data_IF_757743284316
#
_entry.id   IF_757743284316
#
_cell.length_a   1.000
_cell.length_b   1.000
_cell.length_c   1.000
_cell.angle_alpha   90.00
_cell.angle_beta   90.00
_cell.angle_gamma   90.00
#
_symmetry.space_group_name_H-M   'P 1'
#
loop_
_entity.id
_entity.type
_entity.pdbx_description
1 polymer ?
#
# COMPACT_ATOMS: atom_id res chain seq x y z
N UNK A 1 -17.95 -10.10 -53.69
CA UNK A 1 -17.60 -9.42 -52.42
C UNK A 1 -17.72 -9.94 -50.96
N UNK A 2 -16.46 -10.58 -51.04
CA UNK A 2 -16.16 -11.40 -49.73
C UNK A 2 -16.27 -10.19 -48.46
N UNK A 3 -16.74 -10.69 -46.76
CA UNK A 3 -16.74 -9.95 -45.97
C UNK A 3 -15.21 -10.08 -45.37
N UNK A 4 -14.85 -9.16 -44.38
CA UNK A 4 -13.82 -8.49 -43.92
C UNK A 4 -13.24 -9.57 -43.03
N UNK A 5 -12.41 -10.42 -42.91
CA UNK A 5 -11.79 -10.75 -41.92
C UNK A 5 -11.27 -10.18 -40.52
N UNK A 6 -12.18 -10.56 -39.43
CA UNK A 6 -11.61 -10.23 -38.18
C UNK A 6 -10.68 -10.75 -37.55
N UNK A 7 -9.18 -10.25 -37.51
CA UNK A 7 -7.80 -10.82 -36.96
C UNK A 7 -8.19 -11.23 -35.63
N UNK A 8 -8.11 -12.25 -35.26
CA UNK A 8 -8.28 -13.19 -33.81
C UNK A 8 -7.43 -12.91 -33.51
N UNK A 9 -7.16 -12.20 -31.91
CA UNK A 9 -6.23 -11.73 -30.90
C UNK A 9 -5.24 -13.27 -30.97
N UNK A 10 -3.78 -12.94 -30.83
CA UNK A 10 -3.10 -13.59 -30.40
C UNK A 10 -3.08 -14.31 -29.20
N UNK A 11 -2.80 -15.75 -29.51
CA UNK A 11 -2.31 -16.08 -27.88
C UNK A 11 -1.68 -14.81 -26.85
N UNK A 12 -1.77 -14.96 -25.42
CA UNK A 12 -0.84 -14.31 -24.78
C UNK A 12 0.72 -15.03 -24.50
N UNK A 13 1.41 -14.31 -24.61
CA UNK A 13 2.79 -14.51 -24.77
C UNK A 13 3.08 -16.11 -23.36
N UNK A 14 3.22 -16.91 -23.60
CA UNK A 14 3.61 -18.00 -22.76
C UNK A 14 4.41 -17.45 -21.46
N UNK A 15 4.00 -17.70 -20.45
CA UNK A 15 5.38 -17.30 -18.91
C UNK A 15 6.63 -17.82 -19.20
N UNK A 16 7.14 -16.89 -19.01
CA UNK A 16 8.95 -17.44 -19.60
C UNK A 16 8.99 -18.62 -18.45
N UNK A 17 9.91 -19.59 -18.66
CA UNK A 17 10.93 -20.40 -18.12
C UNK A 17 11.21 -19.66 -16.44
N UNK A 18 11.13 -20.47 -15.64
CA UNK A 18 11.31 -19.30 -14.31
C UNK A 18 12.77 -19.78 -14.05
N UNK A 19 13.17 -18.50 -14.32
CA UNK A 19 14.68 -17.98 -14.14
C UNK A 19 15.51 -18.72 -12.59
N UNK A 20 16.51 -19.53 -12.60
CA UNK A 20 17.14 -20.10 -11.47
C UNK A 20 16.28 -20.33 -10.14
N UNK A 21 16.64 -21.57 -9.96
CA UNK A 21 15.50 -21.29 -8.01
C UNK A 21 16.66 -20.78 -7.30
N UNK A 22 16.16 -19.51 -6.81
CA UNK A 22 17.13 -19.02 -6.21
C UNK A 22 16.89 -19.18 -4.93
N UNK A 23 17.98 -19.42 -4.09
CA UNK A 23 18.29 -19.68 -2.63
C UNK A 23 18.04 -21.00 -2.20
N UNK A 24 17.82 -20.75 -0.73
CA UNK A 24 17.96 -19.89 0.46
C UNK A 24 19.05 -18.80 0.39
N UNK A 25 18.78 -17.74 0.16
CA UNK A 25 20.07 -16.80 0.56
C UNK A 25 20.16 -16.53 1.89
N UNK A 26 21.39 -16.85 2.39
CA UNK A 26 21.19 -17.07 3.97
C UNK A 26 22.08 -15.74 4.13
N UNK A 27 21.96 -15.27 5.86
CA UNK A 27 22.08 -14.40 6.22
C UNK A 27 23.69 -14.52 7.00
N UNK A 28 24.48 -13.11 6.43
CA UNK A 28 26.07 -12.84 7.12
C UNK A 28 26.63 -12.48 5.88
N UNK A 29 26.87 -13.04 4.61
CA UNK A 29 27.67 -12.27 3.89
C UNK A 29 25.99 -12.47 2.49
N UNK A 30 25.32 -12.55 2.79
CA UNK A 30 24.25 -12.16 1.71
C UNK A 30 24.17 -10.52 1.95
N UNK A 31 23.60 -9.99 0.55
CA UNK A 31 23.48 -8.59 0.37
C UNK A 31 21.79 -8.51 -0.21
N UNK A 32 21.13 -7.86 0.17
CA UNK A 32 19.66 -7.49 -0.67
C UNK A 32 19.93 -6.21 -1.11
N UNK A 33 18.66 -6.50 -2.00
CA UNK A 33 18.54 -4.85 -2.74
C UNK A 33 17.18 -4.22 -2.50
N UNK A 34 16.88 -3.02 -2.70
CA UNK A 34 15.91 -2.48 -2.48
C UNK A 34 15.54 -1.34 -3.31
N UNK A 35 14.61 -0.97 -4.02
CA UNK A 35 14.24 0.29 -5.16
C UNK A 35 13.20 1.18 -3.93
N UNK A 36 13.68 2.00 -4.00
CA UNK A 36 12.53 2.91 -3.16
C UNK A 36 13.22 3.36 -1.92
N UNK A 37 13.12 4.73 -1.53
CA UNK A 37 13.77 5.18 -0.34
C UNK A 37 13.06 5.40 1.15
N UNK A 38 11.59 5.29 0.82
CA UNK A 38 10.23 5.71 1.70
C UNK A 38 10.39 5.05 2.68
N UNK A 39 9.07 4.58 3.57
CA UNK A 39 9.21 4.27 4.85
C UNK A 39 8.89 2.74 5.05
N UNK A 40 8.52 2.33 3.80
CA UNK A 40 8.52 0.89 3.95
C UNK A 40 9.66 -0.08 3.65
N UNK A 41 10.78 0.71 3.05
CA UNK A 41 11.91 0.16 2.21
C UNK A 41 12.88 0.48 3.54
N UNK A 42 12.80 1.94 4.74
CA UNK A 42 13.21 1.85 6.00
C UNK A 42 13.21 0.73 6.62
N UNK A 43 11.62 0.12 6.81
CA UNK A 43 11.57 -0.96 7.96
C UNK A 43 11.89 -2.62 7.39
N UNK A 44 11.90 -2.33 6.04
CA UNK A 44 12.63 -3.87 5.62
C UNK A 44 14.00 -3.62 6.07
N UNK A 45 14.79 -2.50 5.66
CA UNK A 45 16.50 -2.45 6.14
C UNK A 45 16.28 -3.03 7.37
N UNK A 46 15.63 -2.52 8.59
CA UNK A 46 15.75 -3.03 10.04
C UNK A 46 15.44 -4.08 9.99
N UNK A 47 14.16 -5.15 9.16
CA UNK A 47 14.40 -6.42 9.58
C UNK A 47 15.09 -7.02 8.88
N UNK A 48 15.55 -6.63 7.82
CA UNK A 48 17.24 -7.64 7.18
C UNK A 48 18.23 -7.55 8.14
N UNK A 49 18.35 -6.31 8.28
CA UNK A 49 19.95 -5.95 9.11
C UNK A 49 19.77 -6.72 10.79
N UNK A 50 18.64 -6.71 11.32
CA UNK A 50 18.55 -7.46 12.21
C UNK A 50 18.91 -9.11 12.33
N UNK A 51 18.26 -9.72 11.04
CA UNK A 51 18.47 -11.15 10.29
C UNK A 51 20.12 -11.08 10.38
N UNK A 52 21.00 -9.83 10.07
CA UNK A 52 22.23 -10.60 9.72
C UNK A 52 22.74 -10.11 8.05
N UNK A 53 21.73 -9.55 7.49
CA UNK A 53 21.77 -9.22 5.97
C UNK A 53 22.40 -7.76 5.77
N UNK A 54 23.60 -7.37 4.84
CA UNK A 54 23.61 -6.21 4.23
C UNK A 54 22.53 -5.79 3.14
N UNK A 55 22.65 -4.28 3.35
CA UNK A 55 21.27 -3.63 2.11
C UNK A 55 21.49 -2.67 1.21
N UNK A 56 21.18 -2.83 0.33
CA UNK A 56 22.02 -1.21 -0.45
C UNK A 56 20.44 -1.14 -1.21
N UNK A 57 19.90 0.16 -1.23
CA UNK A 57 18.97 0.92 -1.31
C UNK A 57 19.32 1.73 -2.85
N UNK A 58 18.40 2.17 -3.97
CA UNK A 58 18.80 2.82 -4.79
C UNK A 58 17.34 3.57 -4.99
N UNK A 59 17.72 4.88 -4.56
CA UNK A 59 16.49 6.11 -4.39
C UNK A 59 17.58 7.16 -4.87
N UNK A 60 16.86 7.89 -5.35
CA UNK A 60 17.69 9.30 -5.93
C UNK A 60 17.62 9.92 -4.86
N UNK A 61 16.40 10.21 -3.78
CA UNK A 61 16.84 11.39 -2.33
C UNK A 61 18.07 10.82 -1.76
N UNK A 62 18.17 11.59 -1.73
CA UNK A 62 20.05 11.91 -0.40
C UNK A 62 19.68 11.48 0.44
N UNK A 63 18.26 12.16 1.06
CA UNK A 63 17.94 12.41 2.82
C UNK A 63 16.77 11.36 2.81
N UNK A 64 16.63 10.31 1.80
CA UNK A 64 15.68 8.87 2.04
C UNK A 64 15.77 8.23 3.57
N UNK A 65 14.52 7.96 3.86
CA UNK A 65 14.86 6.97 5.40
C UNK A 65 15.69 6.07 5.08
N UNK A 66 15.04 4.78 3.86
CA UNK A 66 15.50 3.55 3.93
C UNK A 66 17.21 3.84 3.38
N UNK A 67 17.29 4.93 2.94
CA UNK A 67 18.65 5.19 2.27
C UNK A 67 20.01 5.76 3.33
N UNK A 68 18.93 6.31 4.76
CA UNK A 68 20.16 6.56 5.71
C UNK A 68 20.14 5.42 6.36
N UNK A 69 19.35 4.69 6.37
CA UNK A 69 19.36 2.76 7.07
C UNK A 69 20.07 1.86 6.52
N UNK A 70 20.39 2.24 5.56
CA UNK A 70 20.98 1.02 4.49
C UNK A 70 22.10 1.09 4.46
N UNK A 71 23.35 0.12 4.51
CA UNK A 71 24.43 -0.69 4.36
C UNK A 71 25.79 0.45 3.28
N UNK A 72 24.62 0.26 2.23
CA UNK A 72 24.78 1.34 1.19
C UNK A 72 23.80 1.90 0.14
N UNK A 73 23.84 3.32 0.10
CA UNK A 73 22.34 4.06 -0.74
C UNK A 73 23.00 4.23 -2.07
N UNK A 74 22.72 4.00 -2.86
CA UNK A 74 22.70 4.12 -4.58
C UNK A 74 22.05 5.28 -5.01
N UNK A 75 22.84 6.83 -5.25
CA UNK A 75 21.96 7.47 -5.50
C UNK A 75 21.29 7.83 -6.52
N UNK A 76 20.42 7.49 -7.41
CA UNK A 76 20.47 7.23 -8.96
C UNK A 76 18.90 7.35 -8.89
N UNK A 77 18.23 7.65 -10.50
CA UNK A 77 17.12 7.73 -11.04
C UNK A 77 16.61 5.88 -10.29
N UNK A 78 15.69 5.26 -10.65
CA UNK A 78 15.21 4.18 -11.23
C UNK A 78 15.31 3.49 -12.27
N UNK A 79 15.43 4.10 -13.50
CA UNK A 79 15.71 3.71 -14.87
C UNK A 79 17.21 3.82 -14.65
N UNK A 80 18.08 4.72 -13.94
CA UNK A 80 19.55 4.45 -14.50
C UNK A 80 19.73 2.85 -14.94
N UNK A 81 20.38 2.73 -16.07
CA UNK A 81 21.12 1.81 -16.47
C UNK A 81 22.40 1.12 -15.49
N UNK A 82 23.07 2.21 -15.35
CA UNK A 82 24.95 1.77 -14.31
C UNK A 82 24.25 1.45 -13.43
N UNK A 83 23.40 2.07 -12.43
CA UNK A 83 23.11 2.07 -11.20
C UNK A 83 22.32 0.57 -10.91
N UNK A 84 21.33 0.35 -12.05
CA UNK A 84 20.57 -0.93 -11.90
C UNK A 84 21.76 -2.07 -12.02
N UNK A 85 22.77 -2.04 -12.72
CA UNK A 85 23.75 -2.94 -12.63
C UNK A 85 24.80 -2.88 -12.41
N UNK A 86 24.62 -2.27 -11.24
CA UNK A 86 25.37 -1.77 -10.35
C UNK A 86 24.84 -2.91 -9.03
N UNK A 87 23.66 -2.29 -8.96
CA UNK A 87 22.84 -2.83 -7.66
C UNK A 87 22.30 -4.08 -8.12
N UNK A 88 22.25 -4.74 -9.22
CA UNK A 88 21.86 -6.39 -9.54
C UNK A 88 23.21 -7.49 -9.66
N UNK A 89 23.98 -6.55 -9.73
CA UNK A 89 25.78 -7.39 -9.47
C UNK A 89 26.20 -7.35 -7.92
N UNK A 90 25.66 -6.57 -7.08
CA UNK A 90 26.22 -6.80 -5.56
C UNK A 90 24.87 -7.35 -4.58
N UNK A 91 23.90 -7.31 -5.37
CA UNK A 91 22.86 -8.10 -4.31
C UNK A 91 22.46 -9.22 -4.99
N UNK A 92 22.05 -10.12 -3.76
CA UNK A 92 21.91 -11.58 -4.46
C UNK A 92 20.08 -11.49 -4.56
N UNK A 93 19.21 -10.50 -3.79
CA UNK A 93 18.03 -10.04 -4.27
C UNK A 93 17.63 -9.07 -3.94
N UNK A 94 16.63 -8.55 -4.97
CA UNK A 94 15.82 -7.04 -5.10
C UNK A 94 14.52 -7.03 -5.22
N UNK A 95 14.18 -6.46 -3.73
CA UNK A 95 12.60 -5.81 -3.91
C UNK A 95 12.60 -4.40 -3.86
N UNK A 96 11.20 -4.36 -4.19
CA UNK A 96 10.68 -2.65 -4.02
C UNK A 96 10.03 -2.11 -2.95
N UNK A 97 9.84 -1.12 -2.52
CA UNK A 97 9.27 -0.64 -1.06
C UNK A 97 8.02 0.18 -1.63
N UNK A 98 7.85 0.12 -3.19
CA UNK A 98 6.11 1.30 -3.36
C UNK A 98 5.68 0.74 -4.97
N UNK A 99 4.59 1.21 -5.17
CA UNK A 99 4.15 0.41 -6.33
C UNK A 99 4.46 0.94 -7.99
N UNK A 100 5.18 2.28 -7.90
CA UNK A 100 5.45 3.15 -8.73
C UNK A 100 7.10 3.31 -9.55
N UNK A 101 7.91 2.02 -8.70
CA UNK A 101 8.85 1.38 -9.10
C UNK A 101 8.51 1.11 -11.04
N UNK A 102 9.26 1.91 -11.88
CA UNK A 102 9.01 1.48 -13.22
C UNK A 102 9.57 -0.48 -13.08
N UNK A 103 8.25 -0.79 -13.61
CA UNK A 103 8.76 -2.49 -14.20
C UNK A 103 9.80 -2.90 -15.07
N UNK A 104 9.93 -2.18 -15.99
CA UNK A 104 11.63 -2.05 -16.59
C UNK A 104 12.61 -2.41 -16.10
N UNK A 105 12.26 -1.59 -14.51
CA UNK A 105 13.38 -1.54 -13.65
C UNK A 105 13.53 -3.30 -12.86
N UNK A 106 12.38 -3.25 -12.67
CA UNK A 106 12.61 -4.78 -12.21
C UNK A 106 13.07 -5.73 -13.10
N UNK A 107 12.80 -5.54 -14.46
CA UNK A 107 12.85 -6.87 -15.67
C UNK A 107 14.11 -6.32 -15.92
N UNK A 108 14.74 -5.05 -15.95
CA UNK A 108 16.36 -5.71 -16.21
C UNK A 108 17.06 -5.77 -15.24
N UNK A 109 16.71 -5.55 -13.60
CA UNK A 109 17.61 -6.59 -12.46
C UNK A 109 17.03 -7.75 -12.59
N UNK A 110 16.00 -8.35 -12.64
CA UNK A 110 15.74 -9.94 -13.24
C UNK A 110 16.53 -10.68 -13.77
N UNK A 111 17.50 -9.78 -14.69
CA UNK A 111 18.22 -10.61 -15.75
C UNK A 111 19.49 -10.65 -14.97
N UNK A 112 19.56 -9.84 -14.18
CA UNK A 112 21.23 -10.12 -12.83
C UNK A 112 20.72 -10.76 -11.43
N UNK A 113 19.73 -10.92 -10.96
CA UNK A 113 19.62 -11.13 -9.58
C UNK A 113 18.14 -11.28 -9.60
N UNK A 114 18.12 -12.58 -8.43
CA UNK A 114 16.61 -12.71 -8.16
C UNK A 114 15.85 -11.38 -7.73
N UNK A 115 14.58 -11.04 -8.43
CA UNK A 115 13.75 -9.67 -8.21
C UNK A 115 12.40 -10.55 -7.53
N UNK A 116 11.88 -9.80 -6.22
CA UNK A 116 10.41 -10.45 -5.64
C UNK A 116 9.54 -8.93 -5.16
N UNK A 117 8.79 -8.48 -5.36
CA UNK A 117 7.58 -8.91 -6.26
C UNK A 117 8.12 -8.94 -7.96
N UNK A 118 7.35 -10.07 -8.49
CA UNK A 118 7.68 -10.48 -10.21
C UNK A 118 7.39 -8.74 -10.88
N UNK A 119 8.19 -8.51 -11.96
CA UNK A 119 7.85 -7.11 -12.98
C UNK A 119 6.65 -7.12 -13.08
N UNK A 120 5.68 -8.16 -13.85
CA UNK A 120 4.66 -8.23 -14.46
C UNK A 120 3.71 -8.43 -13.55
N UNK A 121 3.13 -8.50 -12.51
CA UNK A 121 2.12 -8.50 -10.90
C UNK A 121 2.87 -7.44 -10.37
N UNK A 122 3.78 -6.47 -10.25
CA UNK A 122 4.21 -4.89 -9.98
C UNK A 122 3.52 -3.85 -11.28
N UNK A 123 3.52 -4.50 -12.31
CA UNK A 123 3.07 -3.88 -13.24
C UNK A 123 1.14 -3.86 -13.83
N UNK A 124 0.42 -4.99 -13.09
CA UNK A 124 -0.78 -4.81 -12.81
C UNK A 124 -1.10 -3.91 -11.92
N UNK A 125 -0.41 -4.13 -10.86
CA UNK A 125 -1.10 -3.06 -9.50
C UNK A 125 -0.98 -1.55 -10.41
N UNK A 126 0.17 -1.06 -11.18
CA UNK A 126 0.64 0.09 -11.39
C UNK A 126 -0.74 0.83 -12.41
N UNK A 127 -1.85 0.17 -12.40
CA UNK A 127 -3.21 0.07 -13.25
C UNK A 127 -4.23 -0.04 -13.19
N UNK A 128 -4.87 0.73 -12.97
CA UNK A 128 -6.48 -0.02 -12.17
C UNK A 128 -7.76 -0.38 -13.11
N UNK A 129 -7.44 -0.48 -14.24
CA UNK A 129 -7.80 -1.51 -15.37
C UNK A 129 -7.16 -2.41 -15.29
N UNK A 130 -5.99 -2.70 -15.54
CA UNK A 130 -5.32 -3.82 -15.34
C UNK A 130 -5.77 -4.97 -14.35
N UNK A 131 -6.02 -4.28 -12.96
CA UNK A 131 -5.56 -4.78 -11.42
C UNK A 131 -7.42 -5.39 -11.70
N UNK A 132 -8.02 -4.50 -12.01
CA UNK A 132 -9.23 -5.20 -12.22
C UNK A 132 -9.70 -6.03 -12.88
N UNK A 133 -9.15 -6.28 -14.16
CA UNK A 133 -9.30 -6.81 -14.97
C UNK A 133 -8.45 -8.27 -14.27
N UNK A 134 -7.34 -8.90 -13.79
CA UNK A 134 -6.74 -9.10 -12.66
C UNK A 134 -7.80 -9.80 -11.43
N UNK A 135 -8.31 -8.83 -11.21
CA UNK A 135 -9.70 -9.86 -9.70
C UNK A 135 -10.43 -10.59 -10.36
N UNK A 136 -11.15 -10.12 -11.60
CA UNK A 136 -12.21 -10.71 -12.33
C UNK A 136 -11.38 -12.10 -12.82
N UNK A 137 -10.70 -11.90 -13.16
CA UNK A 137 -9.84 -13.44 -13.86
C UNK A 137 -9.62 -14.79 -12.77
N UNK A 138 -8.94 -14.15 -11.24
CA UNK A 138 -9.08 -14.45 -10.39
C UNK A 138 -10.75 -14.78 -9.84
N UNK A 139 -11.69 -14.57 -9.96
CA UNK A 139 -12.60 -14.77 -9.43
C UNK A 139 -12.91 -14.06 -7.77
N UNK A 140 -11.77 -12.71 -7.99
CA UNK A 140 -12.55 -11.97 -6.89
C UNK A 140 -13.67 -10.84 -7.54
N UNK A 141 -14.33 -10.32 -6.42
CA UNK A 141 -15.14 -9.79 -7.11
C UNK A 141 -14.88 -8.34 -6.93
N UNK A 142 -15.17 -7.13 -7.53
CA UNK A 142 -14.87 -5.65 -7.59
C UNK A 142 -16.10 -4.98 -7.46
N UNK A 143 -16.19 -3.97 -7.50
CA UNK A 143 -16.93 -2.97 -8.41
C UNK A 143 -17.17 -3.08 -9.32
N UNK A 144 -18.42 -2.64 -10.37
CA UNK A 144 -19.22 -2.43 -11.26
C UNK A 144 -17.84 -1.25 -11.94
N UNK A 145 -17.13 -1.52 -12.91
CA UNK A 145 -16.32 -0.39 -13.56
C UNK A 145 -16.60 0.16 -14.94
N UNK A 146 -15.91 0.96 -15.47
CA UNK A 146 -15.75 0.67 -16.98
C UNK A 146 -14.14 2.19 -16.53
N UNK A 147 -13.66 1.47 -18.25
CA UNK A 147 -12.44 2.33 -18.61
C UNK A 147 -13.08 3.50 -19.45
N UNK A 148 -12.50 4.75 -18.94
CA UNK A 148 -12.45 5.76 -19.05
C UNK A 148 -11.24 6.46 -19.79
N UNK A 149 -10.77 6.61 -21.54
CA UNK A 149 -9.95 6.54 -22.15
C UNK A 149 -9.57 7.59 -22.69
N UNK A 150 -10.92 8.36 -23.20
CA UNK A 150 -11.15 8.70 -24.56
C UNK A 150 -12.05 9.74 -24.49
N UNK A 151 -12.59 10.83 -24.74
CA UNK A 151 -13.80 11.71 -25.41
C UNK A 151 -14.89 11.01 -25.42
N UNK A 152 -15.28 10.23 -26.35
CA UNK A 152 -16.32 9.16 -26.33
C UNK A 152 -16.74 8.49 -25.65
N UNK A 153 -15.85 7.72 -24.68
CA UNK A 153 -16.13 7.00 -23.97
C UNK A 153 -16.58 7.42 -22.47
N UNK A 154 -15.94 8.89 -22.37
CA UNK A 154 -16.66 9.84 -21.49
C UNK A 154 -18.44 10.52 -21.71
N UNK A 155 -18.82 9.93 -22.10
CA UNK A 155 -20.24 10.32 -22.93
C UNK A 155 -20.73 9.26 -22.92
N UNK A 156 -20.87 8.20 -23.00
CA UNK A 156 -21.05 7.14 -23.37
C UNK A 156 -22.36 6.90 -22.31
N UNK A 157 -23.68 6.00 -22.95
CA UNK A 157 -24.99 6.12 -22.56
C UNK A 157 -24.69 5.00 -21.05
N UNK A 158 -23.99 3.87 -21.86
CA UNK A 158 -23.58 2.93 -21.08
C UNK A 158 -22.98 3.06 -19.45
N UNK A 159 -22.55 4.09 -19.38
CA UNK A 159 -22.46 4.15 -17.89
C UNK A 159 -23.29 4.61 -16.95
N UNK A 160 -24.64 5.15 -17.23
CA UNK A 160 -25.65 5.65 -16.26
C UNK A 160 -25.24 4.11 -15.43
N UNK A 161 -25.75 3.41 -15.53
CA UNK A 161 -25.50 2.06 -14.47
C UNK A 161 -24.39 2.45 -13.75
N UNK A 162 -23.63 2.89 -13.68
CA UNK A 162 -22.03 2.83 -12.69
C UNK A 162 -22.59 4.57 -11.94
N UNK A 163 -23.75 5.06 -12.07
CA UNK A 163 -23.78 6.35 -11.27
C UNK A 163 -24.55 6.10 -9.83
N UNK A 164 -24.54 6.98 -9.17
CA UNK A 164 -23.21 7.37 -8.64
C UNK A 164 -21.83 7.25 -8.51
N UNK A 165 -20.83 7.19 -9.12
CA UNK A 165 -19.93 6.85 -9.34
C UNK A 165 -18.67 7.52 -8.57
N UNK A 166 -17.69 6.76 -8.61
CA UNK A 166 -16.11 7.69 -8.37
C UNK A 166 -15.04 7.59 -9.52
N UNK A 167 -15.09 8.61 -10.16
CA UNK A 167 -13.94 8.95 -11.66
C UNK A 167 -12.43 8.73 -10.90
N UNK A 168 -11.93 7.54 -11.02
CA UNK A 168 -10.36 7.60 -10.27
C UNK A 168 -9.68 7.73 -11.46
N UNK A 169 -8.29 8.30 -11.45
CA UNK A 169 -7.11 8.12 -12.54
C UNK A 169 -6.45 6.36 -12.12
N UNK A 170 -6.28 6.15 -13.50
CA UNK A 170 -5.75 4.64 -13.82
C UNK A 170 -4.43 4.29 -13.55
N UNK A 171 -3.93 5.29 -13.28
CA UNK A 171 -2.40 5.76 -12.49
C UNK A 171 -1.83 6.50 -11.94
N UNK A 172 -0.97 6.19 -11.07
CA UNK A 172 -0.64 7.08 -10.14
C UNK A 172 -1.09 7.75 -9.16
N UNK A 173 -2.47 7.43 -8.76
CA UNK A 173 -3.24 7.97 -7.83
C UNK A 173 -3.22 6.83 -6.52
N UNK A 174 -3.00 7.88 -5.20
CA UNK A 174 -2.93 7.74 -3.85
C UNK A 174 -3.22 8.27 -2.71
N UNK A 175 -3.68 7.96 -1.75
CA UNK A 175 -3.85 8.59 -0.93
C UNK A 175 -5.50 9.39 -0.77
N UNK A 176 -6.36 8.74 -1.74
CA UNK A 176 -7.42 9.69 -2.08
C UNK A 176 -7.04 10.87 -2.79
N UNK A 177 -5.50 10.90 -3.79
CA UNK A 177 -5.71 11.74 -4.96
C UNK A 177 -6.05 11.29 -6.13
N UNK A 178 -5.89 11.61 -7.16
CA UNK A 178 -6.90 11.90 -9.07
C UNK A 178 -8.33 11.27 -8.47
N UNK A 179 -9.16 11.16 -7.63
CA UNK A 179 -10.37 10.70 -8.16
C UNK A 179 -11.41 11.67 -7.38
N UNK A 180 -12.54 11.66 -7.99
CA UNK A 180 -13.64 12.49 -7.86
C UNK A 180 -15.39 11.17 -7.92
N UNK A 181 -16.26 12.56 -7.38
CA UNK A 181 -17.52 11.43 -7.58
C UNK A 181 -18.09 12.55 -8.80
N UNK A 182 -18.79 11.67 -9.06
CA UNK A 182 -19.32 11.81 -10.19
C UNK A 182 -21.39 11.17 -9.87
N UNK A 183 -21.83 12.13 -10.21
CA UNK A 183 -23.33 11.92 -9.73
C UNK A 183 -24.64 12.02 -11.05
N UNK A 184 -23.98 12.43 -12.30
CA UNK A 184 -24.70 12.53 -13.59
C UNK A 184 -23.61 11.70 -14.59
N UNK A 185 -24.40 11.36 -15.91
CA UNK A 185 -23.58 11.22 -16.97
C UNK A 185 -23.63 12.98 -17.09
N UNK A 186 -23.88 13.77 -17.32
CA UNK A 186 -23.92 15.08 -17.88
C UNK A 186 -22.75 15.83 -17.12
N UNK A 187 -22.24 14.85 -16.10
CA UNK A 187 -21.22 15.52 -15.14
C UNK A 187 -19.70 14.49 -15.38
N UNK A 188 -20.09 13.81 -16.32
CA UNK A 188 -18.72 12.93 -16.51
C UNK A 188 -17.46 13.07 -17.35
N UNK A 189 -18.20 14.07 -18.48
CA UNK A 189 -16.73 14.51 -19.61
C UNK A 189 -16.17 15.52 -18.27
N UNK A 190 -16.70 16.52 -17.74
CA UNK A 190 -16.23 17.67 -16.89
C UNK A 190 -15.04 17.30 -15.75
N UNK A 191 -15.44 16.31 -14.97
CA UNK A 191 -14.51 15.47 -13.84
C UNK A 191 -13.95 14.73 -14.21
N UNK A 192 -13.81 14.09 -15.94
CA UNK A 192 -12.68 13.65 -16.91
C UNK A 192 -11.65 14.90 -16.98
N UNK A 193 -12.31 16.14 -17.45
CA UNK A 193 -10.79 16.89 -17.76
C UNK A 193 -10.52 17.11 -17.02
N UNK A 194 -11.02 17.52 -15.47
CA UNK A 194 -10.46 18.13 -14.44
C UNK A 194 -9.36 16.97 -13.97
N UNK A 195 -9.42 15.56 -14.28
CA UNK A 195 -8.74 14.68 -13.84
C UNK A 195 -7.36 14.82 -14.96
N UNK A 196 -7.27 15.69 -15.80
CA UNK A 196 -6.17 16.36 -16.94
C UNK A 196 -7.15 15.23 -18.47
N UNK A 197 -7.92 14.42 -18.42
CA UNK A 197 -8.19 13.80 -19.62
C UNK A 197 -6.98 12.67 -19.64
N UNK A 198 -6.92 11.87 -18.89
CA UNK A 198 -5.77 10.79 -18.50
C UNK A 198 -6.69 9.62 -18.42
N UNK A 199 -6.13 8.58 -18.81
CA UNK A 199 -7.10 6.88 -18.86
C UNK A 199 -7.54 7.23 -17.20
N UNK A 200 -8.63 6.86 -17.06
CA UNK A 200 -9.67 6.81 -15.88
C UNK A 200 -10.48 5.23 -16.04
N UNK A 201 -10.53 5.07 -14.46
CA UNK A 201 -11.86 3.70 -13.96
C UNK A 201 -12.85 4.54 -13.25
N UNK A 202 -13.99 4.90 -14.11
CA UNK A 202 -15.17 4.65 -13.59
C UNK A 202 -15.71 4.20 -12.73
N UNK A 203 -15.95 3.69 -11.03
CA UNK A 203 -16.33 3.03 -10.29
C UNK A 203 -17.42 3.31 -10.08
N UNK A 204 -18.72 2.37 -9.55
CA UNK A 204 -19.95 2.18 -8.92
C UNK A 204 -19.65 2.67 -7.57
N UNK A 205 -20.53 3.79 -7.40
CA UNK A 205 -20.20 4.10 -5.67
C UNK A 205 -21.02 2.86 -4.74
N UNK A 206 -20.52 2.28 -3.94
CA UNK A 206 -21.03 1.06 -3.52
C UNK A 206 -21.65 1.49 -2.01
N UNK A 207 -22.85 1.03 -1.53
CA UNK A 207 -23.23 0.90 -0.05
C UNK A 207 -21.85 0.14 1.01
N UNK A 208 -20.71 1.25 1.76
CA UNK A 208 -19.69 0.69 2.25
C UNK A 208 -20.34 0.52 3.62
N UNK A 209 -20.38 -0.33 4.45
CA UNK A 209 -20.13 -0.62 5.93
C UNK A 209 -19.05 -0.12 6.58
N UNK A 210 -17.71 -1.36 6.02
CA UNK A 210 -17.26 -1.15 6.55
C UNK A 210 -15.80 -1.19 5.71
N UNK A 211 -14.18 -0.82 5.61
CA UNK A 211 -13.21 -1.37 5.07
C UNK A 211 -12.12 -2.66 5.97
N UNK A 212 -11.72 -3.57 5.20
CA UNK A 212 -10.49 -4.65 5.34
C UNK A 212 -9.28 -4.64 4.59
N UNK A 213 -8.29 -5.32 5.20
CA UNK A 213 -7.49 -5.47 4.49
C UNK A 213 -7.08 -6.99 4.98
N UNK A 214 -6.08 -7.80 3.96
CA UNK A 214 -5.54 -8.82 4.38
C UNK A 214 -4.32 -8.69 3.34
N UNK A 215 -3.23 -9.27 4.37
CA UNK A 215 -2.18 -9.13 3.76
C UNK A 215 -1.46 -10.53 4.10
N UNK A 216 -0.87 -10.93 2.43
CA UNK A 216 -0.88 -12.01 2.69
C UNK A 216 0.98 -12.46 2.23
N UNK A 217 1.80 -13.52 2.35
CA UNK A 217 3.28 -13.70 1.59
C UNK A 217 3.28 -14.83 1.45
N UNK A 218 3.64 -14.76 -0.53
CA UNK A 218 3.90 -15.94 -0.87
C UNK A 218 5.01 -16.06 -1.15
N UNK A 219 5.79 -17.61 -1.01
CA UNK A 219 7.33 -17.81 -1.33
C UNK A 219 6.92 -18.52 -2.89
N UNK A 220 8.16 -18.46 -3.50
CA UNK A 220 9.10 -19.23 -4.88
C UNK A 220 8.49 -20.31 -5.02
N UNK A 221 8.04 -21.21 -3.66
CA UNK A 221 7.95 -22.88 -3.67
C UNK A 221 5.87 -22.92 -3.49
N UNK A 222 5.72 -21.53 -3.72
CA UNK A 222 4.25 -21.69 -3.93
C UNK A 222 3.61 -21.76 -2.38
N UNK A 223 4.12 -21.38 -1.15
CA UNK A 223 3.63 -21.60 0.63
C UNK A 223 3.12 -20.43 0.84
N UNK A 224 1.82 -20.18 0.79
CA UNK A 224 1.61 -18.71 1.33
C UNK A 224 0.81 -18.60 2.77
N UNK A 225 1.30 -17.49 2.93
CA UNK A 225 0.81 -17.11 4.93
C UNK A 225 -0.12 -16.02 4.88
N UNK A 226 -0.74 -15.46 5.77
CA UNK A 226 -1.58 -14.01 5.95
C UNK A 226 -0.99 -13.91 7.05
N UNK A 227 -1.10 -12.53 7.41
CA UNK A 227 -1.83 -12.00 8.43
C UNK A 227 -3.30 -11.74 9.20
N UNK A 228 -3.24 -11.84 10.44
CA UNK A 228 -4.73 -11.72 10.78
C UNK A 228 -5.32 -10.44 10.02
N UNK A 229 -6.86 -10.63 10.01
CA UNK A 229 -7.53 -9.76 8.92
C UNK A 229 -7.81 -8.17 9.59
N UNK A 230 -7.34 -7.11 9.63
CA UNK A 230 -7.52 -5.91 9.54
C UNK A 230 -8.51 -5.08 9.15
N UNK A 231 -9.36 -4.36 10.52
CA UNK A 231 -10.24 -3.53 10.27
C UNK A 231 -9.56 -2.45 9.69
N UNK A 232 -9.98 -1.16 9.10
CA UNK A 232 -9.24 0.38 8.39
C UNK A 232 -10.52 1.08 8.92
N UNK A 233 -9.87 2.07 8.99
CA UNK A 233 -10.61 3.28 9.37
C UNK A 233 -9.90 4.21 8.43
N UNK A 234 -10.22 5.00 7.31
CA UNK A 234 -9.91 5.67 6.58
C UNK A 234 -10.37 7.30 6.57
N UNK A 235 -9.72 8.34 6.45
CA UNK A 235 -9.88 9.53 7.10
C UNK A 235 -9.65 10.84 5.56
N UNK A 236 -10.84 11.03 4.60
CA UNK A 236 -9.84 11.64 3.74
C UNK A 236 -9.22 11.29 3.08
N UNK A 237 -9.12 9.61 2.61
CA UNK A 237 -8.71 8.74 1.57
C UNK A 237 -7.36 8.28 2.46
N UNK A 238 -7.13 8.54 3.42
CA UNK A 238 -5.74 8.38 4.07
C UNK A 238 -6.22 7.12 5.16
N UNK A 239 -5.60 6.17 5.59
CA UNK A 239 -6.18 5.11 6.05
C UNK A 239 -5.22 5.78 7.92
N UNK A 240 -6.33 6.06 8.76
CA UNK A 240 -6.59 6.54 10.16
C UNK A 240 -5.68 5.78 11.11
N UNK A 241 -6.99 4.78 11.15
CA UNK A 241 -6.42 3.57 12.30
C UNK A 241 -6.54 2.31 11.91
N UNK A 242 -6.02 1.10 12.31
CA UNK A 242 -5.92 -0.20 12.26
C UNK A 242 -6.67 -0.66 13.12
N UNK A 243 -7.32 -1.95 13.31
CA UNK A 243 -7.96 -2.91 14.65
C UNK A 243 -7.60 -3.98 14.58
N UNK A 244 -6.73 -4.92 14.93
CA UNK A 244 -6.94 -6.25 14.90
C UNK A 244 -6.45 -7.03 16.40
N UNK A 245 -7.61 -7.90 16.95
CA UNK A 245 -8.49 -8.40 15.31
C UNK A 245 -9.34 -7.33 14.95
N UNK A 246 -9.75 -7.81 13.74
CA UNK A 246 -10.90 -7.06 12.95
C UNK A 246 -12.81 -7.23 13.83
N UNK A 247 -12.86 -6.13 14.88
CA UNK A 247 -13.68 -6.11 15.32
C UNK A 247 -15.15 -6.46 15.30
N UNK A 248 -15.71 -5.72 14.04
CA UNK A 248 -16.80 -5.64 13.67
C UNK A 248 -16.98 -7.13 11.86
N UNK A 249 -16.14 -7.68 11.90
CA UNK A 249 -15.91 -8.53 10.75
C UNK A 249 -16.68 -9.83 10.97
N UNK A 250 -17.02 -10.66 10.98
CA UNK A 250 -17.83 -12.16 11.03
C UNK A 250 -16.76 -12.52 10.71
N UNK A 251 -16.06 -13.70 11.29
CA UNK A 251 -15.31 -15.05 10.69
C UNK A 251 -15.40 -15.49 9.59
N UNK A 252 -16.46 -15.84 9.16
CA UNK A 252 -17.03 -16.42 7.92
C UNK A 252 -16.55 -15.39 6.28
N UNK A 253 -16.73 -14.11 6.76
CA UNK A 253 -16.23 -12.96 5.63
C UNK A 253 -14.87 -12.93 5.76
N UNK A 254 -14.12 -12.93 7.01
CA UNK A 254 -12.93 -12.91 7.22
C UNK A 254 -11.79 -14.01 6.30
N UNK A 255 -12.40 -15.15 6.48
CA UNK A 255 -11.68 -16.58 6.14
C UNK A 255 -12.50 -16.19 4.76
N UNK A 256 -13.74 -15.91 4.12
CA UNK A 256 -13.63 -15.44 2.59
C UNK A 256 -12.21 -14.05 2.39
N UNK A 257 -11.81 -13.59 2.81
CA UNK A 257 -11.47 -12.28 2.27
C UNK A 257 -9.61 -12.86 2.49
N UNK A 258 -9.41 -13.81 3.17
CA UNK A 258 -8.07 -14.75 3.23
C UNK A 258 -8.46 -15.28 2.34
N UNK A 259 -8.67 -16.07 1.71
CA UNK A 259 -9.07 -16.97 0.74
C UNK A 259 -9.20 -16.11 -0.71
N UNK A 260 -9.61 -15.45 -0.63
CA UNK A 260 -9.75 -14.29 -1.99
C UNK A 260 -8.62 -13.54 -2.17
N UNK A 261 -7.68 -13.11 -1.21
CA UNK A 261 -6.24 -12.46 -1.36
C UNK A 261 -5.38 -13.67 -1.68
N UNK A 262 -5.61 -14.97 -1.18
CA UNK A 262 -4.58 -16.06 -1.24
C UNK A 262 -4.72 -16.49 -3.11
N UNK A 263 -6.09 -16.45 -3.51
CA UNK A 263 -6.54 -17.11 -4.73
C UNK A 263 -5.76 -16.07 -5.67
N UNK A 264 -5.65 -14.21 -5.55
CA UNK A 264 -5.40 -13.41 -6.23
C UNK A 264 -3.59 -13.64 -6.27
N UNK A 265 -3.32 -13.96 -5.23
CA UNK A 265 -1.00 -14.08 -4.99
C UNK A 265 -1.25 -15.15 -5.75
N UNK A 266 -2.12 -16.29 -6.26
CA UNK A 266 -1.62 -17.33 -6.79
C UNK A 266 -1.71 -17.23 -8.22
N UNK A 267 -2.94 -17.01 -8.74
CA UNK A 267 -3.15 -16.46 -10.20
C UNK A 267 -2.22 -15.09 -10.99
N UNK A 268 -1.67 -14.46 -10.00
CA UNK A 268 -0.31 -13.49 -10.28
C UNK A 268 0.72 -13.68 -10.38
N UNK A 269 0.65 -15.12 -9.74
CA UNK A 269 2.11 -16.29 -9.59
C UNK A 269 3.19 -15.21 -8.44
N UNK A 270 2.59 -14.58 -7.71
CA UNK A 270 2.85 -13.34 -6.90
C UNK A 270 4.24 -14.30 -5.98
N UNK A 271 4.99 -13.51 -5.91
CA UNK A 271 6.29 -13.69 -4.46
C UNK A 271 6.31 -12.41 -4.16
N UNK A 272 6.02 -13.09 -2.81
CA UNK A 272 6.16 -11.34 -1.83
C UNK A 272 5.36 -11.11 -0.88
N UNK A 273 5.34 -10.08 -0.35
CA UNK A 273 4.10 -9.46 0.61
C UNK A 273 3.10 -8.42 -0.43
N UNK A 274 1.76 -9.06 -0.43
CA UNK A 274 0.57 -8.39 -1.20
C UNK A 274 -0.50 -8.36 -0.11
N UNK A 275 -1.00 -7.10 -0.51
CA UNK A 275 -2.20 -6.26 -0.03
C UNK A 275 -3.05 -6.59 -0.47
N UNK A 276 -4.48 -7.23 -0.06
CA UNK A 276 -5.49 -6.61 -0.99
C UNK A 276 -6.53 -6.06 0.39
N UNK A 277 -7.13 -4.88 0.11
CA UNK A 277 -8.28 -4.12 0.45
C UNK A 277 -9.60 -4.29 0.41
N UNK A 278 -10.47 -4.25 1.00
CA UNK A 278 -11.62 -5.18 0.35
C UNK A 278 -13.29 -3.94 1.18
N UNK A 279 -13.87 -3.94 0.40
CA UNK A 279 -14.90 -3.06 1.11
C UNK A 279 -16.15 -4.41 1.67
N UNK A 280 -16.71 -4.18 2.82
CA UNK A 280 -17.55 -4.92 3.14
C UNK A 280 -18.60 -4.09 2.56
N UNK A 281 -19.38 -4.70 2.49
CA UNK A 281 -21.28 -3.64 2.15
C UNK A 281 -22.00 -3.60 3.21
N UNK A 282 -22.78 -3.19 3.00
CA UNK A 282 -24.24 -3.44 3.58
C UNK A 282 -25.04 -4.24 4.00
N UNK A 283 -25.15 -5.06 2.86
CA UNK A 283 -25.59 -6.11 2.61
C UNK A 283 -24.72 -7.70 2.88
N UNK A 284 -23.48 -7.68 3.38
CA UNK A 284 -22.73 -8.24 3.76
C UNK A 284 -21.42 -8.76 3.15
N UNK A 285 -21.86 -8.54 1.05
CA UNK A 285 -20.97 -8.85 0.46
C UNK A 285 -19.88 -8.24 0.34
N UNK A 286 -18.80 -8.80 0.29
CA UNK A 286 -17.31 -8.54 -0.36
C UNK A 286 -16.58 -8.16 -1.36
N UNK A 287 -16.23 -6.98 -1.77
CA UNK A 287 -15.67 -6.66 -2.92
C UNK A 287 -14.13 -6.51 -2.84
N UNK A 288 -13.25 -6.49 -3.97
CA UNK A 288 -11.88 -6.35 -3.87
C UNK A 288 -11.85 -4.38 -4.27
N UNK A 289 -11.25 -3.57 -3.44
CA UNK A 289 -11.14 -2.17 -3.52
C UNK A 289 -9.77 -2.24 -4.43
N UNK A 290 -9.11 -1.79 -3.80
CA UNK A 290 -7.18 -2.70 -4.43
C UNK A 290 -6.37 -3.33 -4.00
N UNK A 291 -5.47 -3.62 -4.70
CA UNK A 291 -4.19 -4.21 -4.22
C UNK A 291 -2.94 -3.53 -4.28
N UNK A 292 -1.87 -3.88 -3.47
CA UNK A 292 -0.19 -3.62 -3.05
C UNK A 292 0.34 -4.33 -3.44
N UNK A 293 1.54 -4.36 -4.02
CA UNK A 293 2.53 -4.91 -4.26
C UNK A 293 3.73 -4.69 -3.40
N UNK A 294 3.45 -4.86 -2.48
CA UNK A 294 4.34 -4.42 -1.13
C UNK A 294 3.86 -4.59 0.11
N UNK A 295 4.10 -4.61 1.21
CA UNK A 295 4.03 -4.70 2.28
C UNK A 295 3.17 -2.87 2.89
N UNK A 296 2.12 -2.94 3.65
CA UNK A 296 0.85 -1.88 3.62
C UNK A 296 0.69 -1.27 5.07
N UNK A 297 0.67 -0.47 5.27
CA UNK A 297 0.21 0.45 6.02
C UNK A 297 -0.50 0.17 7.21
N UNK A 298 -1.48 -0.67 6.74
CA UNK A 298 -2.65 -1.49 7.74
C UNK A 298 -1.93 -2.66 8.49
N UNK A 299 -0.46 -3.40 7.93
CA UNK A 299 0.12 -4.03 8.47
C UNK A 299 1.49 -3.78 9.68
N UNK A 300 1.77 -2.57 9.67
CA UNK A 300 2.53 -2.14 10.44
C UNK A 300 2.24 -2.41 11.98
N UNK A 301 1.24 -2.69 12.47
CA UNK A 301 1.40 -3.29 13.66
C UNK A 301 2.06 -4.75 14.13
N UNK A 302 2.22 -4.92 12.63
CA UNK A 302 2.63 -6.57 12.88
C UNK A 302 4.45 -6.70 13.16
N UNK A 303 4.82 -5.58 14.15
CA UNK A 303 5.93 -5.19 14.34
C UNK A 303 5.73 -5.57 15.37
N UNK A 304 4.72 -5.41 16.24
CA UNK A 304 4.69 -5.26 17.92
C UNK A 304 3.65 -6.58 18.30
N UNK A 305 2.73 -6.90 17.18
CA UNK A 305 1.80 -7.75 17.92
C UNK A 305 1.75 -9.01 17.16
N UNK A 306 2.91 -9.11 16.71
CA UNK A 306 2.83 -10.79 15.81
C UNK A 306 4.43 -11.03 16.08
N UNK A 307 4.82 -12.53 16.14
CA UNK A 307 6.21 -13.05 16.10
C UNK A 307 6.72 -12.73 14.98
N UNK A 308 6.03 -13.12 13.85
CA UNK A 308 6.79 -12.47 12.15
C UNK A 308 5.81 -11.58 11.93
N UNK A 309 6.35 -10.13 11.24
CA UNK A 309 6.52 -9.32 10.67
C UNK A 309 5.72 -9.26 9.56
N UNK A 310 4.97 -8.53 8.77
CA UNK A 310 5.06 -8.02 6.88
C UNK A 310 6.36 -8.08 6.31
N UNK A 311 7.52 -7.27 7.42
CA UNK A 311 8.66 -7.07 6.65
C UNK A 311 9.66 -8.06 6.47
N UNK A 312 9.60 -8.92 7.86
CA UNK A 312 10.08 -10.45 8.04
C UNK A 312 9.61 -11.27 7.19
N UNK A 313 8.17 -10.99 6.50
CA UNK A 313 7.53 -12.01 5.72
C UNK A 313 8.03 -11.69 4.18
N UNK A 314 8.70 -10.25 4.03
CA UNK A 314 8.87 -9.68 2.96
C UNK A 314 10.42 -10.37 2.79
N UNK A 315 11.67 -10.42 3.79
CA UNK A 315 12.40 -11.34 4.26
C UNK A 315 12.99 -12.44 3.20
N UNK A 316 11.91 -13.05 3.78
CA UNK A 316 11.33 -14.25 3.87
C UNK A 316 11.12 -15.21 2.22
N UNK A 317 10.50 -14.28 1.86
CA UNK A 317 10.08 -14.24 0.13
C UNK A 317 10.86 -13.83 -0.25
N UNK A 318 11.58 -13.02 0.01
CA UNK A 318 12.83 -12.40 -0.95
C UNK A 318 14.55 -13.31 -0.90
N UNK A 319 14.41 -13.94 0.24
CA UNK A 319 15.64 -14.52 0.53
C UNK A 319 14.86 -15.84 0.15
N UNK A 320 13.59 -16.11 0.23
CA UNK A 320 13.80 -18.02 -0.64
C UNK A 320 13.62 -18.76 1.24
N UNK A 321 13.39 -18.01 1.88
CA UNK A 321 13.49 -18.92 3.68
C UNK A 321 12.08 -19.53 3.59
N UNK A 322 12.02 -20.27 4.73
CA UNK A 322 10.82 -20.99 4.59
C UNK A 322 9.61 -19.83 5.43
N UNK A 323 8.35 -19.96 5.06
CA UNK A 323 7.17 -18.87 5.74
C UNK A 323 6.99 -19.85 6.55
N UNK A 324 5.87 -19.27 7.88
CA UNK A 324 5.73 -19.74 8.97
C UNK A 324 4.21 -19.04 9.02
N UNK A 325 3.24 -19.33 9.11
CA UNK A 325 1.65 -18.54 9.58
C UNK A 325 2.15 -17.63 10.64
N UNK A 326 1.75 -16.00 10.53
CA UNK A 326 2.02 -15.16 11.82
C UNK A 326 1.03 -15.12 12.37
N UNK A 327 1.58 -15.22 13.74
CA UNK A 327 0.84 -15.59 14.84
C UNK A 327 0.36 -14.23 16.32
N UNK A 328 -0.65 -13.77 15.86
CA UNK A 328 -1.03 -12.52 16.83
C UNK A 328 -0.89 -12.54 18.20
N UNK A 329 0.23 -12.11 18.61
CA UNK A 329 0.12 -12.03 20.19
C UNK A 329 -0.15 -11.54 21.23
N UNK A 330 -0.63 -10.40 20.61
CA UNK A 330 -1.66 -9.35 21.10
C UNK A 330 -2.42 -8.64 20.18
N UNK A 331 -3.38 -8.36 20.70
CA UNK A 331 -4.69 -7.58 20.33
C UNK A 331 -3.94 -6.53 20.17
N UNK A 332 -4.37 -5.63 19.11
CA UNK A 332 -3.75 -3.93 18.40
C UNK A 332 -4.38 -3.05 17.81
N UNK A 333 -3.85 -1.97 18.06
CA UNK A 333 -4.78 -0.93 17.70
C UNK A 333 -3.59 -0.12 16.95
N UNK A 334 -3.50 0.19 15.65
CA UNK A 334 -2.14 1.06 15.10
C UNK A 334 -3.19 2.60 14.59
N UNK A 335 -2.59 3.88 14.78
CA UNK A 335 -2.43 4.92 14.59
C UNK A 335 -1.83 5.71 13.77
N UNK A 336 -2.14 6.00 12.62
CA UNK A 336 -1.17 6.52 11.67
C UNK A 336 -0.99 8.05 12.01
N UNK A 337 0.23 8.62 11.90
CA UNK A 337 0.66 9.41 12.50
C UNK A 337 1.23 10.23 11.22
N UNK A 338 0.26 11.45 10.83
CA UNK A 338 0.09 12.41 9.75
C UNK A 338 1.24 13.55 10.38
N UNK A 339 1.92 14.39 9.21
CA UNK A 339 2.97 15.60 9.52
C UNK A 339 1.90 16.53 9.73
N UNK A 340 0.69 17.01 9.72
CA UNK A 340 -0.37 17.31 10.60
C UNK A 340 -0.21 18.05 12.23
N UNK A 341 0.19 16.47 12.93
CA UNK A 341 0.65 16.08 13.96
C UNK A 341 1.38 17.89 14.69
N UNK A 342 2.49 18.25 13.70
CA UNK A 342 3.89 18.77 13.92
C UNK A 342 2.91 20.50 13.74
N UNK A 343 1.92 20.95 13.20
CA UNK A 343 1.46 22.01 13.64
C UNK A 343 0.12 22.38 14.27
N UNK A 344 0.46 23.57 14.91
CA UNK A 344 -0.69 23.70 15.87
C UNK A 344 -2.00 24.06 15.39
N UNK A 345 -3.28 23.31 15.87
CA UNK A 345 -4.33 22.74 15.69
C UNK A 345 -4.75 24.39 15.38
N UNK A 346 -4.89 25.49 14.84
CA UNK A 346 -5.60 26.43 15.07
C UNK A 346 -6.27 26.60 13.69
N UNK A 347 -5.72 25.87 12.95
CA UNK A 347 -5.82 26.07 11.63
C UNK A 347 -6.88 24.81 10.74
N UNK A 348 -7.13 24.05 11.74
CA UNK A 348 -8.02 22.82 11.24
C UNK A 348 -9.27 23.33 10.77
N UNK A 349 -10.13 24.38 10.77
CA UNK A 349 -11.72 25.02 10.39
C UNK A 349 -11.38 26.22 9.01
N UNK A 350 -10.52 25.54 8.30
CA UNK A 350 -10.21 26.97 6.92
C UNK A 350 -9.93 26.07 6.17
N UNK A 351 -10.84 25.00 5.44
CA UNK A 351 -11.52 24.73 3.96
C UNK A 351 -13.17 24.98 3.97
N UNK A 352 -12.87 26.18 3.52
CA UNK A 352 -14.12 26.78 3.48
C UNK A 352 -14.41 28.86 3.45
N UNK A 353 -14.90 28.85 2.65
CA UNK A 353 -14.89 30.38 2.02
C UNK A 353 -14.18 31.57 2.66
N UNK A 354 -13.72 32.33 1.43
CA UNK A 354 -13.08 33.57 1.35
C UNK A 354 -13.38 34.54 2.10
N UNK A 355 -12.73 36.10 2.55
CA UNK A 355 -12.67 36.78 2.92
C UNK A 355 -12.71 37.53 4.23
N UNK A 356 -11.96 37.97 4.65
CA UNK A 356 -11.38 38.61 5.91
C UNK A 356 -10.15 39.22 5.95
N UNK A 357 -9.97 40.79 5.67
CA UNK A 357 -9.25 42.05 6.48
C UNK A 357 -7.81 41.45 6.66
N UNK A 358 -6.51 42.16 6.23
CA UNK A 358 -5.57 42.33 6.55
C UNK A 358 -4.90 42.80 8.54
N UNK A 359 -5.30 42.16 9.22
CA UNK A 359 -4.55 42.83 10.38
C UNK A 359 -2.82 41.83 10.14
N UNK A 360 -1.79 42.70 10.67
CA UNK A 360 -0.41 42.04 10.87
C UNK A 360 -0.22 40.76 12.03
N UNK A 361 -0.49 39.69 11.30
CA UNK A 361 -0.99 38.37 11.88
C UNK A 361 0.87 38.10 11.81
N UNK A 362 1.01 37.50 13.10
CA UNK A 362 2.69 36.93 13.62
C UNK A 362 2.42 35.78 12.83
N UNK A 363 3.55 35.49 12.00
CA UNK A 363 3.96 33.96 11.02
C UNK A 363 3.29 32.95 11.78
N UNK A 364 2.88 31.81 11.64
CA UNK A 364 2.65 31.27 12.35
C UNK A 364 3.67 29.94 12.69
N UNK A 365 3.65 29.31 13.80
CA UNK A 365 4.90 29.43 14.59
C UNK A 365 5.15 28.09 14.15
N UNK A 366 6.38 27.63 14.03
CA UNK A 366 7.10 26.39 12.87
C UNK A 366 6.60 25.22 13.13
N UNK A 367 6.57 24.18 12.60
CA UNK A 367 6.13 22.57 13.27
C UNK A 367 7.11 22.13 14.25
N UNK A 368 6.38 21.39 15.33
CA UNK A 368 6.86 20.98 16.95
C UNK A 368 6.16 19.96 16.93
N UNK A 369 7.13 18.95 17.12
CA UNK A 369 7.06 17.61 17.36
C UNK A 369 5.65 17.15 18.45
N UNK A 370 4.96 16.75 18.71
CA UNK A 370 3.67 15.79 19.25
C UNK A 370 4.81 15.66 20.98
N UNK A 371 4.14 16.05 22.26
CA UNK A 371 3.83 15.07 23.19
C UNK A 371 4.34 13.64 23.51
N UNK A 372 5.73 13.19 22.66
CA UNK A 372 6.40 11.95 22.76
C UNK A 372 5.71 11.15 23.94
N UNK A 373 6.76 12.02 25.17
CA UNK A 373 6.75 11.86 26.54
C UNK A 373 5.25 10.92 27.11
N UNK A 374 4.15 11.96 26.79
CA UNK A 374 3.06 11.57 27.41
C UNK A 374 2.43 10.43 26.74
N UNK A 375 2.90 10.48 25.28
CA UNK A 375 2.01 8.83 25.07
C UNK A 375 2.85 7.66 25.08
N UNK A 376 4.21 7.95 25.11
CA UNK A 376 5.13 6.77 25.91
C UNK A 376 4.77 6.71 26.94
N UNK A 377 4.15 6.79 28.16
CA UNK A 377 4.35 7.04 29.04
C UNK A 377 2.81 6.04 29.33
N UNK A 378 1.53 5.57 28.10
CA UNK A 378 0.72 4.92 28.13
C UNK A 378 1.05 3.36 28.01
N UNK A 379 0.77 2.59 28.35
CA UNK A 379 1.20 0.96 28.83
C UNK A 379 0.84 0.41 26.94
N UNK A 380 1.73 -0.28 26.63
CA UNK A 380 1.51 -1.17 25.39
C UNK A 380 1.70 -0.13 24.24
N UNK A 381 2.48 0.92 24.21
CA UNK A 381 2.75 1.59 23.30
C UNK A 381 3.99 2.17 22.66
N UNK A 382 3.69 1.39 21.37
CA UNK A 382 4.87 1.31 20.45
C UNK A 382 5.21 2.42 19.92
N UNK A 383 5.92 3.47 19.38
CA UNK A 383 6.02 4.65 18.69
C UNK A 383 7.17 4.07 17.46
N UNK A 384 7.07 4.19 16.41
CA UNK A 384 7.20 4.36 14.69
C UNK A 384 7.87 5.49 14.03
N UNK A 385 8.90 6.29 14.33
CA UNK A 385 9.25 7.78 13.33
C UNK A 385 9.94 7.08 12.07
N UNK A 386 9.36 7.39 11.13
CA UNK A 386 10.15 7.22 10.28
C UNK A 386 11.22 7.96 9.49
N UNK A 387 11.56 9.02 10.43
CA UNK A 387 13.12 9.54 9.98
C UNK A 387 12.40 10.69 8.74
N UNK A 388 11.65 10.72 8.48
CA UNK A 388 11.93 12.19 7.40
C UNK A 388 11.77 13.16 8.28
N UNK A 389 13.00 14.11 7.00
CA UNK A 389 13.64 15.14 7.66
C UNK A 389 12.81 16.44 7.96
N UNK A 390 11.48 16.50 7.03
CA UNK A 390 10.37 17.65 7.57
C UNK A 390 8.85 16.99 7.33
N UNK A 391 8.63 17.69 8.51
CA UNK A 391 6.74 17.08 8.43
C UNK A 391 6.39 18.12 7.64
N UNK A 392 5.32 17.53 7.02
CA UNK A 392 4.40 18.18 5.82
C UNK A 392 2.91 17.80 5.84
N UNK A 393 1.82 18.49 5.94
CA UNK A 393 0.43 18.10 5.86
C UNK A 393 -0.21 16.92 5.20
N UNK A 394 -0.64 16.01 5.73
CA UNK A 394 -0.53 14.67 5.19
C UNK A 394 -0.23 13.78 4.31
N UNK A 395 1.42 13.68 4.65
CA UNK A 395 2.33 13.28 4.98
C UNK A 395 2.30 12.16 6.17
N UNK A 396 2.47 11.37 5.85
CA UNK A 396 2.90 9.66 6.60
C UNK A 396 4.20 9.63 7.34
N UNK A 397 4.27 10.36 8.51
CA UNK A 397 6.03 11.06 9.44
C UNK A 397 6.05 9.21 10.55
N UNK A 398 4.70 8.76 10.74
CA UNK A 398 5.36 7.47 11.77
C UNK A 398 3.70 6.83 11.79
N UNK A 399 4.00 6.09 12.39
CA UNK A 399 2.55 5.15 13.44
C UNK A 399 2.81 4.77 14.92
N UNK A 400 1.73 4.73 15.22
CA UNK A 400 1.98 4.07 16.34
C UNK A 400 0.91 3.11 17.14
N UNK A 401 1.75 1.95 17.56
CA UNK A 401 0.85 0.69 17.73
C UNK A 401 0.80 0.62 19.40
N UNK A 402 -0.81 0.19 19.61
CA UNK A 402 -1.12 -0.08 21.38
C UNK A 402 -1.71 -1.61 21.15
N UNK A 403 -0.33 -2.12 21.92
CA UNK A 403 -0.58 -3.78 22.36
C UNK A 403 -1.16 -3.77 23.71
N UNK A 404 -2.47 -4.58 24.07
CA UNK A 404 -2.97 -5.04 25.13
C UNK A 404 -3.37 -6.28 25.54
N UNK A 405 -3.66 -7.15 26.32
CA UNK A 405 -3.84 -8.41 26.68
C UNK A 405 -5.61 -8.39 26.09
N UNK A 406 -6.45 -7.75 25.77
CA UNK A 406 -7.60 -7.73 24.92
C UNK A 406 -7.94 -6.15 24.20
N UNK A 407 -8.56 -6.72 22.79
CA UNK A 407 -8.75 -5.60 21.71
C UNK A 407 -9.74 -4.45 22.68
N UNK A 408 -10.16 -5.03 23.62
CA UNK A 408 -11.31 -3.88 24.29
C UNK A 408 -9.88 -2.58 25.33
N UNK A 409 -8.85 -2.87 25.50
CA UNK A 409 -8.21 -2.86 26.67
C UNK A 409 -7.15 -1.64 25.23
N UNK A 410 -6.49 -2.33 24.46
CA UNK A 410 -6.22 -1.90 23.52
C UNK A 410 -6.42 -1.18 22.67
N UNK A 411 -7.85 -0.99 22.52
CA UNK A 411 -8.68 0.25 21.70
C UNK A 411 -8.61 1.49 22.92
N UNK A 412 -9.13 1.17 24.20
CA UNK A 412 -8.98 2.13 25.26
C UNK A 412 -7.95 3.05 25.66
N UNK A 413 -6.46 2.55 25.56
CA UNK A 413 -5.68 3.23 25.80
C UNK A 413 -4.97 3.98 24.13
N UNK A 414 -5.46 3.62 23.04
CA UNK A 414 -5.21 4.08 21.70
C UNK A 414 -6.09 5.05 21.30
N UNK A 415 -7.29 5.30 22.16
CA UNK A 415 -8.16 6.19 22.51
C UNK A 415 -7.24 7.41 22.80
N UNK A 416 -6.69 6.95 24.19
CA UNK A 416 -6.38 8.17 25.05
C UNK A 416 -4.77 8.76 24.05
N UNK A 417 -4.33 7.75 23.62
CA UNK A 417 -3.14 8.13 22.76
C UNK A 417 -3.90 9.15 21.60
N UNK A 418 -4.73 8.84 21.17
CA UNK A 418 -5.27 9.86 19.74
C UNK A 418 -5.79 11.40 20.54
N UNK A 419 -6.27 11.26 21.92
CA UNK A 419 -6.53 12.06 22.37
C UNK A 419 -5.60 13.28 22.71
N UNK A 420 -4.16 12.70 23.37
CA UNK A 420 -3.04 13.25 23.61
C UNK A 420 -2.71 13.99 22.44
N UNK A 421 -2.46 12.99 21.21
CA UNK A 421 -2.40 13.40 20.25
C UNK A 421 -2.79 14.26 19.21
N UNK A 422 -4.68 14.91 20.14
CA UNK A 422 -5.23 15.97 18.90
C UNK A 422 -6.53 14.99 18.27
N UNK A 423 -5.78 13.53 17.66
CA UNK A 423 -6.43 12.60 17.08
C UNK A 423 -8.30 12.40 17.31
N UNK A 424 -9.07 12.67 16.19
CA UNK A 424 -10.23 12.65 16.47
C UNK A 424 -10.64 11.04 17.01
N UNK A 425 -11.18 10.42 17.67
CA UNK A 425 -11.85 9.37 18.43
C UNK A 425 -12.14 8.29 17.24
N UNK A 426 -12.52 6.86 17.30
CA UNK A 426 -12.65 5.82 16.97
C UNK A 426 -13.32 4.95 17.24
#
# INVERSE_FOLDING_TARGET
MNPPQTEAGGPLPSPSPPSRPAGPWLPGATRLGVLGGGQLGRMFVHAAQAQGYAVTVLEPDAASPAGAAADVHLKAPYADAAALAQLGASCAAVTTEFENVPAQALRALAAHCTVAPPAAAVEVCQHRAREKAAFLAAGVPCAPHALIDNAEAARAEAHAALLPGILKTASLGYDGKGQTTVLSLAELPAAWAALGSVPCVLEQRLPLRLEISVIVARGADGTVVHLPVQQNLHRGGILAVTQVPAPDVPEATALQAVALAQQLARELGYVGVLCVEFFVLEDGRLVANEMAPRPHNSGHYSLDACDVSQFDLQLRTLAGLPLVPPRLHSPAVMLNLLGDLWFDGADASVAGTAAASASAAKAPPGPRPPDWPAVLALPGVHLHLYGKAEARRGRKMGHLTVTAATAAQARAVALQAAALLGLPGF
#
